data_IF_173508033367
#
_entry.id   IF_173508033367
#
_cell.length_a   1.000
_cell.length_b   1.000
_cell.length_c   1.000
_cell.angle_alpha   90.00
_cell.angle_beta   90.00
_cell.angle_gamma   90.00
#
_symmetry.space_group_name_H-M   'P 1'
#
loop_
_entity.id
_entity.type
_entity.pdbx_description
1 polymer ?
#
# COMPACT_ATOMS: atom_id res chain seq x y z
N UNK A 1 0.17 -0.76 -11.55
CA UNK A 1 0.41 -2.02 -11.06
C UNK A 1 0.42 -3.40 -12.02
N UNK A 2 1.69 -3.95 -12.36
CA UNK A 2 1.59 -4.68 -13.61
C UNK A 2 2.61 -5.92 -12.93
N UNK A 3 1.81 -7.03 -12.27
CA UNK A 3 1.99 -8.43 -11.65
C UNK A 3 2.57 -8.95 -12.88
N UNK A 4 3.40 -9.90 -12.83
CA UNK A 4 3.78 -11.08 -13.22
C UNK A 4 2.82 -12.58 -13.33
N UNK A 5 1.82 -12.21 -14.17
CA UNK A 5 0.80 -13.35 -13.89
C UNK A 5 1.32 -14.20 -15.53
N UNK A 6 2.48 -15.33 -14.88
CA UNK A 6 2.66 -16.31 -15.97
C UNK A 6 4.25 -16.55 -16.27
N UNK A 7 4.92 -17.27 -16.40
CA UNK A 7 6.16 -17.60 -16.59
C UNK A 7 6.08 -17.04 -18.30
N UNK A 8 5.79 -16.53 -19.27
CA UNK A 8 5.96 -16.22 -20.32
C UNK A 8 6.06 -14.13 -20.02
N UNK A 9 7.62 -14.02 -20.59
CA UNK A 9 8.33 -12.64 -20.43
C UNK A 9 7.54 -11.63 -20.30
N UNK A 10 5.77 -11.83 -20.68
CA UNK A 10 4.99 -10.57 -21.08
C UNK A 10 4.04 -10.19 -19.77
N UNK A 11 4.44 -8.69 -19.14
CA UNK A 11 3.74 -8.32 -17.99
C UNK A 11 2.73 -7.70 -18.28
N UNK A 12 1.45 -8.62 -18.19
CA UNK A 12 -0.17 -8.27 -18.69
C UNK A 12 -0.56 -7.29 -17.85
N UNK A 13 -1.73 -6.41 -18.04
CA UNK A 13 -2.32 -5.42 -16.96
C UNK A 13 -3.15 -6.61 -15.75
N UNK A 14 -3.17 -6.00 -14.93
CA UNK A 14 -3.55 -6.68 -13.65
C UNK A 14 -5.03 -6.57 -14.25
N UNK A 15 -6.06 -7.98 -14.04
CA UNK A 15 -7.34 -7.89 -14.41
C UNK A 15 -8.58 -7.42 -13.57
N UNK A 16 -9.52 -6.35 -13.76
CA UNK A 16 -9.87 -5.57 -13.13
C UNK A 16 -10.52 -6.32 -12.50
N UNK A 17 -11.24 -7.04 -12.05
CA UNK A 17 -11.63 -8.07 -11.16
C UNK A 17 -10.62 -8.31 -10.14
N UNK A 18 -8.98 -8.96 -10.29
CA UNK A 18 -8.01 -8.87 -9.34
C UNK A 18 -7.73 -7.10 -8.50
N UNK A 19 -7.86 -6.48 -9.57
CA UNK A 19 -7.60 -5.01 -9.21
C UNK A 19 -8.84 -5.03 -7.65
N UNK A 20 -10.07 -5.21 -8.25
CA UNK A 20 -10.82 -4.85 -7.40
C UNK A 20 -10.72 -5.89 -5.29
N UNK A 21 -10.30 -7.55 -5.91
CA UNK A 21 -9.84 -7.95 -4.86
C UNK A 21 -8.79 -7.52 -4.51
N UNK A 22 -7.97 -6.93 -4.84
CA UNK A 22 -6.71 -6.61 -4.51
C UNK A 22 -7.44 -5.31 -3.09
N UNK A 23 -8.08 -4.31 -3.55
CA UNK A 23 -8.52 -3.00 -3.24
C UNK A 23 -8.99 -4.02 -1.82
N UNK A 24 -10.13 -4.63 -1.90
CA UNK A 24 -11.13 -5.00 -0.83
C UNK A 24 -9.88 -5.57 0.04
N UNK A 25 -9.29 -6.53 0.20
CA UNK A 25 -8.38 -7.73 1.06
C UNK A 25 -7.32 -6.82 1.44
N UNK A 26 -7.03 -5.82 1.12
CA UNK A 26 -6.57 -4.77 1.61
C UNK A 26 -6.57 -4.26 2.62
N UNK A 27 -8.01 -3.52 2.15
CA UNK A 27 -9.37 -2.32 3.31
C UNK A 27 -9.37 -3.86 4.34
N UNK A 28 -9.31 -4.69 4.21
CA UNK A 28 -10.10 -5.75 5.28
C UNK A 28 -8.93 -5.97 6.58
N UNK A 29 -7.48 -6.36 5.32
CA UNK A 29 -6.17 -6.24 6.40
C UNK A 29 -5.72 -5.14 7.40
N UNK A 30 -5.74 -3.71 6.82
CA UNK A 30 -5.82 -2.40 7.67
C UNK A 30 -7.35 -2.35 8.27
N UNK A 31 -8.77 -2.98 8.68
CA UNK A 31 -9.27 -3.43 9.36
C UNK A 31 -8.76 -4.05 10.29
N UNK A 32 -8.48 -5.30 9.67
CA UNK A 32 -7.87 -6.10 11.16
C UNK A 32 -6.91 -5.22 11.82
N UNK A 33 -6.22 -4.84 11.39
CA UNK A 33 -4.50 -4.30 11.68
C UNK A 33 -5.36 -3.10 12.92
N UNK A 34 -6.07 -2.45 12.38
CA UNK A 34 -6.66 -1.37 13.33
C UNK A 34 -7.56 -2.01 14.85
N UNK A 35 -8.48 -2.84 14.47
CA UNK A 35 -8.91 -3.37 15.51
C UNK A 35 -8.19 -4.14 16.50
N UNK A 36 -7.02 -4.64 16.24
CA UNK A 36 -5.73 -4.99 16.95
C UNK A 36 -5.06 -4.25 17.90
N UNK A 37 -5.19 -2.92 17.31
CA UNK A 37 -4.33 -1.65 17.98
C UNK A 37 -3.51 -1.45 16.97
N UNK A 38 -2.95 -1.94 15.80
CA UNK A 38 -2.09 -1.84 14.66
C UNK A 38 -2.74 -0.79 14.07
N UNK A 39 -3.06 0.34 14.49
CA UNK A 39 -3.06 1.51 13.43
C UNK A 39 -2.43 2.78 12.91
N UNK A 40 -0.93 2.34 13.11
CA UNK A 40 -0.09 2.76 12.19
C UNK A 40 0.78 1.56 11.07
N UNK A 41 0.71 2.10 9.47
CA UNK A 41 1.32 0.93 8.81
C UNK A 41 2.43 2.18 7.84
N UNK A 42 3.48 1.96 8.17
CA UNK A 42 4.55 2.66 7.22
C UNK A 42 4.66 2.30 5.74
N UNK A 43 4.86 3.28 5.14
CA UNK A 43 5.13 3.18 3.47
C UNK A 43 4.32 2.35 2.75
N UNK A 44 3.04 2.40 3.13
CA UNK A 44 2.10 1.49 2.39
C UNK A 44 1.76 1.52 0.72
N UNK A 45 2.18 1.30 0.13
CA UNK A 45 2.13 1.40 -1.60
C UNK A 45 1.83 -0.54 -2.46
N UNK A 46 1.75 -0.05 -3.53
CA UNK A 46 1.42 -1.67 -4.36
C UNK A 46 2.80 -2.40 -4.21
N UNK A 47 3.71 -2.01 -3.89
CA UNK A 47 4.93 -3.15 -3.16
C UNK A 47 4.74 -4.28 -2.46
N UNK A 48 3.56 -3.42 -1.18
CA UNK A 48 3.13 -3.97 -0.15
C UNK A 48 2.47 -4.66 -0.40
N UNK A 49 1.50 -5.15 -1.08
CA UNK A 49 0.62 -5.71 -1.81
C UNK A 49 1.28 -7.53 -2.19
N UNK A 50 0.88 -8.16 -1.50
CA UNK A 50 1.48 -9.67 -2.10
C UNK A 50 0.67 -10.50 -2.51
N UNK A 51 1.06 -11.97 -2.81
CA UNK A 51 0.08 -12.44 -3.29
C UNK A 51 0.50 -14.02 -2.47
N UNK A 52 -0.21 -15.17 -1.77
CA UNK A 52 -0.03 -16.39 -1.38
C UNK A 52 0.07 -17.20 -2.71
N UNK A 53 -0.07 -18.39 -2.44
CA UNK A 53 0.49 -19.33 -3.19
C UNK A 53 -0.86 -19.78 -3.72
N UNK A 54 -2.46 -19.58 -3.63
CA UNK A 54 -3.58 -19.76 -3.79
C UNK A 54 -3.82 -18.60 -5.22
N UNK A 55 -2.89 -17.23 -4.55
CA UNK A 55 -3.49 -16.03 -6.09
C UNK A 55 -3.93 -15.01 -4.92
N UNK A 56 -3.99 -15.35 -3.64
CA UNK A 56 -5.14 -14.55 -2.73
C UNK A 56 -4.28 -13.15 -2.51
N UNK A 57 -4.74 -12.04 -2.48
CA UNK A 57 -4.08 -10.47 -2.16
C UNK A 57 -3.69 -10.58 -0.78
N UNK A 58 -2.29 -10.42 -0.02
CA UNK A 58 -1.97 -10.53 1.35
C UNK A 58 -1.28 -9.01 1.38
N UNK A 59 -1.84 -8.38 2.66
CA UNK A 59 -0.57 -7.18 3.43
C UNK A 59 0.41 -7.61 3.90
N UNK A 60 1.98 -7.03 3.39
CA UNK A 60 2.96 -7.23 3.89
C UNK A 60 2.78 -7.12 5.49
N UNK A 61 3.37 -7.87 6.80
CA UNK A 61 3.63 -7.26 8.18
C UNK A 61 4.57 -6.25 8.24
N UNK A 62 5.71 -5.99 7.25
CA UNK A 62 6.36 -5.08 7.84
C UNK A 62 6.61 -3.76 7.43
N UNK A 63 5.31 -3.59 6.74
CA UNK A 63 4.84 -2.24 7.37
C UNK A 63 4.25 -1.88 8.71
N UNK A 64 3.71 -2.77 9.44
CA UNK A 64 3.67 -2.74 11.22
C UNK A 64 4.97 -2.46 12.01
N UNK A 65 6.29 -2.97 11.33
CA UNK A 65 7.16 -2.42 11.94
C UNK A 65 8.21 -0.93 11.90
N UNK A 66 8.11 -0.75 13.27
CA UNK A 66 9.07 0.74 13.04
C UNK A 66 9.92 0.55 12.54
N UNK A 67 10.35 0.91 11.15
CA UNK A 67 11.73 0.57 10.75
C UNK A 67 12.53 2.29 11.07
N UNK A 68 13.48 1.29 12.19
CA UNK A 68 14.76 2.58 13.05
C UNK A 68 13.53 3.34 14.33
N UNK A 69 15.02 3.92 15.23
CA UNK A 69 14.92 4.25 16.28
C UNK A 69 14.40 5.94 15.97
N UNK A 70 14.49 6.65 15.08
CA UNK A 70 14.17 7.96 14.71
C UNK A 70 12.74 8.47 14.07
N UNK A 71 12.11 7.14 13.67
CA UNK A 71 10.48 7.20 13.30
C UNK A 71 10.69 8.35 11.86
N UNK A 72 11.70 8.67 11.03
CA UNK A 72 11.57 8.64 9.80
C UNK A 72 11.30 7.51 8.53
N UNK A 73 10.18 7.08 9.11
CA UNK A 73 10.01 5.32 8.33
C UNK A 73 9.64 5.63 6.82
N UNK A 74 9.41 6.57 6.49
CA UNK A 74 9.05 6.51 4.76
C UNK A 74 10.38 6.15 3.71
N UNK A 75 10.60 5.23 3.13
CA UNK A 75 10.98 5.04 2.17
C UNK A 75 10.66 5.07 0.81
N UNK A 76 9.26 6.39 0.80
CA UNK A 76 8.29 6.57 -1.05
C UNK A 76 8.76 7.95 -1.13
N UNK A 77 8.77 7.81 -1.87
CA UNK A 77 9.36 9.43 -2.27
C UNK A 77 7.73 10.73 -2.04
N UNK A 78 8.26 11.61 -1.57
CA UNK A 78 7.83 12.67 -0.54
C UNK A 78 6.74 13.00 -1.55
N UNK A 79 6.71 12.99 -2.99
CA UNK A 79 5.25 12.73 -3.48
C UNK A 79 4.10 11.69 -3.20
N UNK A 80 4.41 10.88 -2.49
CA UNK A 80 3.11 9.99 -1.69
C UNK A 80 3.34 10.25 -0.57
N UNK A 81 3.82 11.23 0.30
CA UNK A 81 3.65 11.40 1.58
C UNK A 81 2.42 12.07 1.99
N UNK A 82 2.07 11.47 3.23
CA UNK A 82 0.64 12.55 3.67
C UNK A 82 0.93 13.77 3.82
N UNK A 83 0.51 14.82 3.81
CA UNK A 83 0.81 15.93 3.88
C UNK A 83 1.01 16.43 5.28
N UNK A 84 0.12 15.95 6.36
CA UNK A 84 0.78 16.15 7.74
C UNK A 84 2.05 15.44 8.07
N UNK A 85 2.48 13.87 7.40
CA UNK A 85 3.79 13.92 7.54
C UNK A 85 4.96 14.25 7.43
N UNK A 86 4.70 15.24 6.26
CA UNK A 86 5.77 16.12 5.58
C UNK A 86 6.22 17.16 6.55
N UNK A 87 4.76 17.81 7.30
CA UNK A 87 5.03 18.89 8.42
C UNK A 87 5.08 18.61 9.87
N UNK A 88 5.08 16.85 10.42
CA UNK A 88 5.37 16.71 11.41
C UNK A 88 6.30 15.46 11.71
N UNK A 89 6.71 14.76 10.42
CA UNK A 89 7.62 13.91 10.28
C UNK A 89 7.14 12.38 11.28
N UNK A 90 5.58 12.52 11.61
CA UNK A 90 4.86 11.40 12.34
C UNK A 90 3.62 11.01 11.44
N UNK A 91 4.03 9.50 11.51
CA UNK A 91 2.53 8.89 11.04
C UNK A 91 1.52 8.71 11.63
N UNK A 92 0.34 8.99 11.40
CA UNK A 92 -1.26 9.06 12.30
C UNK A 92 -1.70 7.90 11.67
N UNK A 93 -3.13 7.48 12.12
CA UNK A 93 -3.73 6.68 11.49
C UNK A 93 -4.82 6.98 10.41
N UNK A 94 -4.65 8.13 9.99
CA UNK A 94 -5.57 8.89 8.57
C UNK A 94 -3.94 8.78 7.97
N UNK A 95 -3.09 8.76 7.95
CA UNK A 95 -1.74 8.39 7.18
C UNK A 95 -1.99 7.18 6.37
N UNK A 96 -2.53 6.40 7.10
CA UNK A 96 -2.59 5.29 6.18
C UNK A 96 -3.54 4.99 5.41
N UNK A 97 -5.32 5.40 5.64
CA UNK A 97 -5.64 6.50 4.96
C UNK A 97 -5.40 6.88 3.31
N UNK A 98 -5.10 7.71 3.38
CA UNK A 98 -4.43 8.19 2.58
C UNK A 98 -3.48 7.70 1.30
N UNK A 99 -2.71 6.49 2.52
CA UNK A 99 -1.52 5.80 1.68
C UNK A 99 -2.46 5.02 1.01
N UNK A 100 -3.46 3.96 1.75
CA UNK A 100 -4.52 3.23 0.83
C UNK A 100 -5.39 3.70 -0.31
N UNK A 101 -5.70 5.45 -0.22
CA UNK A 101 -5.75 6.36 -1.21
C UNK A 101 -5.12 6.19 -2.85
N UNK A 102 -3.82 6.39 -2.34
CA UNK A 102 -2.49 5.75 -3.68
C UNK A 102 -2.45 4.71 -3.85
N UNK A 103 -2.73 3.73 -3.12
CA UNK A 103 -3.02 2.11 -3.34
C UNK A 103 -3.97 2.12 -4.62
N UNK A 104 -5.22 2.93 -4.52
CA UNK A 104 -6.70 2.89 -5.30
C UNK A 104 -6.06 3.41 -6.85
N UNK A 105 -5.43 4.76 -6.79
CA UNK A 105 -4.63 5.50 -8.07
C UNK A 105 -3.65 4.61 -8.97
N UNK A 106 -3.41 3.75 -7.70
CA UNK A 106 -2.29 2.31 -8.66
C UNK A 106 -3.15 1.41 -9.54
N UNK A 107 -4.07 1.01 -8.94
CA UNK A 107 -5.02 0.22 -9.41
C UNK A 107 -6.39 0.56 -10.54
N UNK A 108 -6.30 2.08 -10.03
CA UNK A 108 -7.54 2.57 -11.31
C UNK A 108 -6.34 2.54 -12.68
N UNK A 109 -5.49 3.38 -12.49
CA UNK A 109 -4.38 4.03 -13.79
C UNK A 109 -3.59 2.78 -14.37
N UNK A 110 -2.69 1.65 -13.55
CA UNK A 110 -1.96 0.70 -13.81
C UNK A 110 -0.67 1.18 -13.48
N UNK A 111 -0.43 2.56 -13.20
CA UNK A 111 0.94 3.64 -13.00
C UNK A 111 0.98 3.87 -11.52
N UNK A 112 2.17 4.04 -11.16
CA UNK A 112 2.38 5.06 -10.34
C UNK A 112 2.03 6.49 -10.15
N UNK A 113 1.38 7.16 -10.02
CA UNK A 113 0.73 8.53 -10.10
C UNK A 113 0.86 9.19 -8.84
N UNK A 114 1.66 10.53 -8.66
CA UNK A 114 2.05 10.94 -7.59
C UNK A 114 0.32 11.95 -7.26
N UNK A 115 -0.61 11.52 -6.48
CA UNK A 115 -1.56 12.59 -5.96
C UNK A 115 -0.75 14.24 -6.19
N UNK A 116 -1.87 15.14 -7.49
CA UNK A 116 -1.32 15.94 -7.45
C UNK A 116 -1.64 17.38 -6.42
N UNK A 117 -0.99 17.70 -6.09
CA UNK A 117 -1.09 18.98 -4.55
C UNK A 117 -2.07 20.35 -5.53
#
# INVERSE_FOLDING_TARGET
>A
MKIAINNAGEKQPLPWEMRLRVAYHIAQALEHCNAQGLKIYHDLNAYRVLFDEEGDPRLSSFGLMKNSRDGKSYSTNLAYTPPEFLRTGRVIPESVVYSYGTVLLDLLSGKHIPPSH
#
